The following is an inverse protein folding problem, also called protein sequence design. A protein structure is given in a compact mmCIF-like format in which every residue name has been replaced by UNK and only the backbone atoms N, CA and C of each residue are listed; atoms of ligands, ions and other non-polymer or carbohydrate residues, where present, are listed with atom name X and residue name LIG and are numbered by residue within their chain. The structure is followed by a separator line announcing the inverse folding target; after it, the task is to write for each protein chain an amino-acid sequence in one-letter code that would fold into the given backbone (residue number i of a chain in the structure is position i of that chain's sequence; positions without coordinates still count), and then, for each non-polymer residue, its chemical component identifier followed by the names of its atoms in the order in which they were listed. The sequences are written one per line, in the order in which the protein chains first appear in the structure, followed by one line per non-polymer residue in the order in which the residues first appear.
data_IF_555065005443
#
_entry.id   IF_555065005443
#
_cell.length_a   1.000
_cell.length_b   1.000
_cell.length_c   1.000
_cell.angle_alpha   90.00
_cell.angle_beta   90.00
_cell.angle_gamma   90.00
#
_symmetry.space_group_name_H-M   'P 1'
#
loop_
_entity.id
_entity.type
_entity.pdbx_description
1 polymer ?
#
# COMPACT_ATOMS: atom_id res chain seq x y z
N UNK A 1 -21.62 -21.17 27.01
CA UNK A 1 -21.18 -21.55 26.12
C UNK A 1 -22.02 -21.69 24.61
N UNK A 2 -21.41 -20.39 23.55
CA UNK A 2 -22.10 -20.59 22.88
C UNK A 2 -21.75 -21.22 21.37
N UNK A 3 -21.89 -22.19 20.22
CA UNK A 3 -21.58 -23.25 19.89
C UNK A 3 -20.44 -22.53 18.54
N UNK A 4 -20.87 -21.11 18.11
CA UNK A 4 -19.65 -20.63 17.32
C UNK A 4 -17.94 -20.18 18.52
N UNK A 5 -18.42 -19.63 20.23
CA UNK A 5 -17.49 -19.88 20.71
C UNK A 5 -16.74 -20.94 21.36
N UNK A 6 -17.56 -22.24 21.16
CA UNK A 6 -16.30 -23.26 21.45
C UNK A 6 -16.22 -23.91 20.41
N UNK A 7 -16.68 -23.83 18.57
CA UNK A 7 -15.62 -23.84 18.17
C UNK A 7 -14.03 -23.40 17.58
N UNK A 8 -14.55 -21.38 18.44
CA UNK A 8 -13.41 -20.91 18.19
C UNK A 8 -12.44 -21.28 19.10
N UNK A 9 -12.57 -21.94 20.08
CA UNK A 9 -11.89 -22.90 21.60
C UNK A 9 -10.99 -23.92 21.29
N UNK A 10 -11.01 -24.19 19.98
CA UNK A 10 -10.00 -25.23 19.11
C UNK A 10 -9.03 -24.81 18.09
N UNK A 11 -8.39 -23.91 18.44
CA UNK A 11 -7.79 -23.56 17.41
C UNK A 11 -6.84 -24.73 16.35
N UNK A 12 -6.97 -24.88 14.76
CA UNK A 12 -5.82 -25.21 14.49
C UNK A 12 -4.79 -24.95 14.56
N UNK A 13 -3.44 -26.01 15.02
CA UNK A 13 -2.12 -25.20 15.47
C UNK A 13 -1.12 -25.26 13.70
N UNK A 14 -1.97 -25.79 12.70
CA UNK A 14 -1.40 -25.43 11.32
C UNK A 14 -2.07 -24.13 10.85
N UNK A 15 -3.01 -23.83 11.00
CA UNK A 15 -3.70 -22.20 10.85
C UNK A 15 -3.55 -21.33 11.34
N UNK A 16 -3.31 -21.42 12.90
CA UNK A 16 -2.68 -20.47 13.72
C UNK A 16 -0.86 -20.58 13.63
N UNK A 17 0.02 -21.44 13.07
CA UNK A 17 1.05 -21.29 12.68
C UNK A 17 1.09 -20.32 11.31
N UNK A 18 0.37 -20.60 10.44
CA UNK A 18 0.75 -20.08 8.73
C UNK A 18 0.16 -18.56 9.67
N UNK A 19 -1.01 -18.52 10.19
CA UNK A 19 -1.36 -16.85 10.58
C UNK A 19 0.28 -15.85 11.13
N UNK A 20 0.69 -16.62 12.35
CA UNK A 20 1.62 -15.90 13.40
C UNK A 20 2.58 -15.98 11.88
N UNK A 21 3.19 -16.44 10.96
CA UNK A 21 3.90 -16.49 9.94
C UNK A 21 3.84 -15.47 8.65
N UNK A 22 2.46 -15.08 8.61
CA UNK A 22 1.70 -14.03 8.05
C UNK A 22 2.02 -12.85 8.67
N UNK A 23 1.86 -12.54 9.93
CA UNK A 23 1.60 -11.27 10.88
C UNK A 23 2.99 -11.16 10.81
N UNK A 24 4.15 -12.23 10.92
CA UNK A 24 5.60 -11.98 10.71
C UNK A 24 6.30 -11.47 9.68
N UNK A 25 5.55 -11.83 8.51
CA UNK A 25 5.95 -11.31 6.82
C UNK A 25 5.05 -10.19 6.81
N UNK A 26 4.31 -9.55 7.48
CA UNK A 26 3.43 -8.52 7.60
C UNK A 26 4.66 -7.39 7.72
N UNK A 27 4.82 -7.49 9.19
CA UNK A 27 6.02 -6.62 9.75
C UNK A 27 7.21 -6.23 9.20
N UNK A 28 7.88 -7.68 8.58
CA UNK A 28 9.27 -7.59 7.91
C UNK A 28 9.21 -7.23 6.55
N UNK A 29 7.63 -7.28 5.67
CA UNK A 29 7.75 -6.42 4.54
C UNK A 29 7.72 -5.39 4.55
N UNK A 30 7.62 -4.47 5.67
CA UNK A 30 7.41 -3.13 6.17
C UNK A 30 8.70 -2.37 6.38
N UNK A 31 9.59 -3.11 7.29
CA UNK A 31 10.66 -2.61 7.67
C UNK A 31 11.80 -1.98 6.89
N UNK A 32 12.08 -2.54 5.81
CA UNK A 32 12.97 -1.66 4.55
C UNK A 32 12.78 -0.19 4.37
N UNK A 33 11.47 -0.18 4.11
CA UNK A 33 10.62 1.37 4.00
C UNK A 33 10.34 1.92 4.90
N UNK A 34 10.36 1.41 6.57
CA UNK A 34 10.63 2.10 7.19
C UNK A 34 12.35 2.63 7.43
N UNK A 35 13.04 1.58 7.48
CA UNK A 35 14.21 2.11 7.28
C UNK A 35 15.23 2.97 6.35
N UNK A 36 14.62 3.17 5.57
CA UNK A 36 14.98 3.93 4.12
C UNK A 36 14.26 5.35 4.61
N UNK A 37 13.33 5.32 4.90
CA UNK A 37 12.79 6.72 5.17
C UNK A 37 13.76 7.54 6.49
N UNK A 38 13.88 6.44 7.29
CA UNK A 38 14.54 7.02 8.40
C UNK A 38 16.01 7.50 8.81
N UNK A 39 16.65 6.44 7.45
CA UNK A 39 18.02 6.70 7.71
C UNK A 39 18.17 7.47 6.20
N UNK A 40 17.36 8.22 5.47
CA UNK A 40 17.55 9.21 4.41
C UNK A 40 16.82 10.59 5.20
N UNK A 41 16.21 10.46 6.40
CA UNK A 41 15.85 11.58 7.11
C UNK A 41 14.94 12.56 5.91
N UNK A 42 14.90 11.72 5.11
CA UNK A 42 14.13 12.44 3.83
C UNK A 42 12.95 11.73 3.38
N UNK A 43 12.20 12.38 2.72
CA UNK A 43 10.90 12.41 1.78
C UNK A 43 10.81 11.66 0.61
N UNK A 44 12.29 12.60 0.01
CA UNK A 44 12.20 12.57 -1.56
C UNK A 44 11.88 11.67 -2.51
N UNK A 45 11.24 11.33 -3.43
CA UNK A 45 10.65 10.28 -4.17
C UNK A 45 9.64 9.34 -3.43
N UNK A 46 8.81 9.97 -2.30
CA UNK A 46 7.83 9.56 -2.17
C UNK A 46 6.65 10.15 -2.45
N UNK A 47 5.41 9.47 -3.28
CA UNK A 47 4.63 10.17 -3.80
C UNK A 47 3.44 10.74 -2.59
N UNK A 48 2.71 11.75 -2.96
CA UNK A 48 1.75 12.22 -1.70
C UNK A 48 0.74 11.63 -1.94
N UNK A 49 0.48 11.55 -3.37
CA UNK A 49 -0.72 10.23 -3.78
C UNK A 49 -0.99 8.80 -3.16
N UNK A 50 0.25 8.24 -3.48
CA UNK A 50 0.29 6.70 -3.01
C UNK A 50 -0.04 7.10 -1.41
N UNK A 51 0.84 7.97 -0.80
CA UNK A 51 0.23 8.10 0.57
C UNK A 51 -1.12 8.02 1.24
N UNK A 52 -1.49 8.86 0.58
CA UNK A 52 -3.01 9.26 0.66
C UNK A 52 -4.03 8.16 0.48
N UNK A 53 -3.67 7.84 -1.00
CA UNK A 53 -4.63 6.58 -1.11
C UNK A 53 -4.05 5.23 -0.36
N UNK A 54 -3.39 5.02 -0.15
CA UNK A 54 -2.20 3.87 0.89
C UNK A 54 -3.01 4.07 2.29
N UNK A 55 -3.13 5.04 2.49
CA UNK A 55 -3.55 5.14 3.91
C UNK A 55 -5.34 5.38 4.32
N UNK A 56 -5.75 5.69 3.26
CA UNK A 56 -7.26 5.57 3.49
C UNK A 56 -8.06 4.28 2.54
N UNK A 57 -7.22 3.52 1.98
CA UNK A 57 -6.94 2.21 1.94
C UNK A 57 -7.06 1.43 3.04
N UNK A 58 -5.68 1.69 3.45
CA UNK A 58 -5.57 0.34 4.58
C UNK A 58 -6.64 0.86 5.89
N UNK A 59 -6.87 2.25 6.52
CA UNK A 59 -7.91 2.70 7.63
C UNK A 59 -9.00 1.80 7.12
N UNK A 60 -9.46 1.65 5.64
CA UNK A 60 -11.14 1.52 5.21
C UNK A 60 -10.78 -0.46 5.35
N UNK A 61 -9.51 -0.60 4.99
CA UNK A 61 -9.51 -2.15 5.47
C UNK A 61 -9.81 -2.82 7.02
N UNK A 62 -9.03 -1.91 7.43
CA UNK A 62 -8.97 -1.75 9.15
C UNK A 62 -10.54 -1.73 9.59
N UNK A 63 -11.53 -0.51 8.65
CA UNK A 63 -12.63 -0.57 9.35
C UNK A 63 -13.44 -1.72 9.37
N UNK A 64 -13.76 -2.35 7.99
CA UNK A 64 -13.98 -3.32 7.05
C UNK A 64 -14.04 -4.69 8.03
N UNK A 65 -12.46 -5.38 8.52
CA UNK A 65 -12.74 -5.93 8.94
C UNK A 65 -13.43 -5.85 10.62
N UNK A 66 -13.47 -5.06 11.50
CA UNK A 66 -14.19 -4.38 12.51
C UNK A 66 -15.06 -4.61 12.51
N UNK A 67 -15.63 -3.90 11.49
CA UNK A 67 -17.33 -3.99 11.61
C UNK A 67 -17.76 -5.40 11.07
N UNK A 68 -17.42 -6.16 10.87
CA UNK A 68 -17.74 -7.38 10.21
C UNK A 68 -18.37 -8.21 11.40
N UNK A 69 -19.72 -8.70 11.28
CA UNK A 69 -20.24 -9.26 12.18
C UNK A 69 -19.50 -10.54 12.79
N UNK A 70 -18.91 -11.00 11.84
CA UNK A 70 -18.21 -12.36 12.06
C UNK A 70 -16.74 -11.97 12.93
N UNK A 71 -15.78 -10.75 13.03
CA UNK A 71 -15.43 -10.98 13.80
C UNK A 71 -15.65 -9.89 14.73
N UNK A 72 -16.80 -9.04 15.18
CA UNK A 72 -16.97 -9.28 16.10
C UNK A 72 -17.72 -9.77 17.11
N UNK A 73 -18.41 -11.09 16.51
CA UNK A 73 -18.87 -12.34 17.21
C UNK A 73 -17.58 -13.23 18.17
N UNK A 74 -16.36 -12.97 17.14
CA UNK A 74 -14.56 -13.41 17.91
C UNK A 74 -14.48 -12.73 19.59
N UNK A 75 -14.64 -11.45 18.42
CA UNK A 75 -14.22 -10.64 19.85
C UNK A 75 -15.17 -10.64 21.18
N UNK A 76 -16.77 -11.19 21.14
CA UNK A 76 -17.67 -10.93 22.05
C UNK A 76 -17.30 -12.76 22.99
N UNK A 77 -16.94 -13.69 21.93
CA UNK A 77 -16.13 -15.19 22.93
C UNK A 77 -15.36 -14.97 23.69
N UNK A 78 -14.27 -14.02 23.62
CA UNK A 78 -13.13 -13.89 24.22
C UNK A 78 -13.07 -13.97 25.66
N UNK A 79 -13.99 -13.39 26.07
CA UNK A 79 -14.24 -13.24 27.83
C UNK A 79 -15.15 -14.68 28.22
N UNK A 80 -15.32 -15.84 27.22
CA UNK A 80 -15.72 -17.05 27.49
C UNK A 80 -14.79 -18.19 27.25
N UNK A 81 -13.60 -17.73 26.46
CA UNK A 81 -12.71 -18.87 26.25
C UNK A 81 -11.21 -18.41 26.47
N UNK A 82 -10.18 -19.48 26.22
CA UNK A 82 -8.72 -19.29 26.47
C UNK A 82 -8.59 -18.11 26.07
N UNK A 83 -7.27 -17.37 26.66
CA UNK A 83 -6.54 -16.37 26.33
C UNK A 83 -6.02 -16.31 24.77
N UNK A 84 -4.97 -17.89 24.73
CA UNK A 84 -4.58 -18.53 23.73
C UNK A 84 -5.28 -18.58 22.59
N UNK A 85 -7.25 -19.21 22.85
CA UNK A 85 -7.61 -19.47 21.58
C UNK A 85 -8.50 -17.87 21.74
N UNK A 86 -8.68 -16.81 21.96
CA UNK A 86 -9.04 -15.59 21.53
C UNK A 86 -8.02 -15.26 20.84
N UNK A 87 -6.36 -14.95 21.10
CA UNK A 87 -5.63 -14.50 20.08
C UNK A 87 -5.33 -15.09 19.24
N UNK A 88 -5.34 -16.62 18.54
CA UNK A 88 -5.51 -17.36 17.82
C UNK A 88 -6.95 -17.04 16.94
N UNK A 89 -7.95 -16.56 17.74
CA UNK A 89 -8.91 -16.18 16.63
C UNK A 89 -9.11 -14.89 15.72
N UNK A 90 -8.31 -13.86 17.22
CA UNK A 90 -7.72 -12.86 16.69
C UNK A 90 -6.86 -12.07 15.65
N UNK A 91 -6.07 -12.73 15.11
CA UNK A 91 -5.04 -13.20 14.60
C UNK A 91 -5.19 -12.62 13.33
N UNK A 92 -6.83 -12.51 12.38
CA UNK A 92 -6.63 -12.21 11.07
C UNK A 92 -7.22 -10.56 11.21
N UNK A 93 -7.33 -9.46 12.39
CA UNK A 93 -7.83 -8.63 13.05
C UNK A 93 -6.48 -8.03 13.50
N UNK A 94 -5.54 -8.97 13.72
CA UNK A 94 -4.21 -8.44 13.79
C UNK A 94 -3.51 -7.92 13.11
N UNK A 95 -3.38 -8.98 11.98
CA UNK A 95 -2.79 -8.98 10.35
C UNK A 95 -3.47 -7.55 9.98
N UNK A 96 -4.70 -7.65 9.38
CA UNK A 96 -4.98 -6.38 9.01
C UNK A 96 -4.80 -5.00 9.81
N UNK A 97 -4.96 -5.02 10.90
CA UNK A 97 -4.61 -3.75 11.80
C UNK A 97 -3.08 -3.27 11.94
N UNK A 98 -1.95 -4.15 12.20
CA UNK A 98 -0.70 -4.10 11.81
C UNK A 98 -0.30 -3.69 10.44
N UNK A 99 -0.77 -4.27 9.39
CA UNK A 99 -0.76 -3.68 8.20
C UNK A 99 -1.49 -2.10 8.52
N UNK A 100 -2.09 -1.90 8.71
CA UNK A 100 -2.89 -0.03 9.03
C UNK A 100 -1.88 0.70 10.02
N UNK A 101 -1.56 0.36 10.65
CA UNK A 101 -0.75 0.80 11.90
C UNK A 101 0.61 1.12 11.21
N UNK A 102 1.46 0.13 10.22
CA UNK A 102 2.65 0.36 9.61
C UNK A 102 2.31 1.29 8.22
N UNK A 103 1.17 1.39 8.23
CA UNK A 103 0.83 2.52 6.90
C UNK A 103 1.11 4.16 7.46
N UNK A 104 0.07 4.18 8.56
CA UNK A 104 0.07 5.04 9.85
C UNK A 104 1.75 5.08 9.93
N UNK A 105 2.62 4.49 9.88
CA UNK A 105 3.55 5.10 10.54
C UNK A 105 4.56 5.65 9.10
N UNK A 106 4.20 4.94 8.21
CA UNK A 106 4.52 5.97 6.70
C UNK A 106 4.44 7.57 6.62
N UNK A 107 2.73 7.26 7.11
CA UNK A 107 2.34 8.70 6.78
C UNK A 107 3.17 9.95 8.04
N UNK A 108 3.08 9.25 9.42
CA UNK A 108 3.93 9.62 10.04
C UNK A 108 5.44 10.32 9.89
N UNK A 109 6.00 9.35 9.38
CA UNK A 109 7.45 9.68 9.01
C UNK A 109 7.25 10.24 8.03
N UNK A 110 6.43 10.21 6.56
CA UNK A 110 6.10 10.79 5.57
C UNK A 110 6.22 12.33 6.17
N UNK A 111 5.28 12.98 6.58
CA UNK A 111 5.51 14.50 7.23
C UNK A 111 6.25 14.97 8.25
N UNK A 112 6.75 14.03 9.12
CA UNK A 112 8.01 14.76 9.83
C UNK A 112 9.23 14.67 8.64
N UNK A 113 9.87 14.04 8.16
CA UNK A 113 10.68 14.43 7.06
C UNK A 113 10.74 15.03 5.69
N UNK A 114 9.09 15.34 5.79
CA UNK A 114 8.91 16.67 4.95
C UNK A 114 8.98 17.73 5.26
N UNK A 115 8.59 17.73 6.61
CA UNK A 115 8.65 19.04 7.40
C UNK A 115 10.59 19.42 7.69
N UNK A 116 11.49 18.72 7.68
CA UNK A 116 12.98 19.03 7.99
C UNK A 116 13.36 20.34 6.71
N UNK A 117 13.37 21.42 7.18
CA UNK A 117 13.99 22.10 6.15
C UNK A 117 15.60 22.83 6.80
N UNK A 118 15.82 21.33 7.07
CA UNK A 118 17.42 21.92 7.38
C UNK A 118 18.40 21.14 6.18
N UNK A 119 17.65 21.42 4.73
CA UNK A 119 18.83 21.20 3.62
C UNK A 119 19.54 22.27 3.63
N UNK A 120 20.18 23.92 4.21
CA UNK A 120 20.96 24.56 3.58
C UNK A 120 20.37 25.93 3.36
N UNK A 121 20.28 26.90 3.50
CA UNK A 121 19.52 28.63 3.70
C UNK A 121 20.03 28.72 1.96
N UNK A 122 20.23 28.14 0.89
CA UNK A 122 21.13 28.84 -0.51
C UNK A 122 19.79 28.82 -1.62
N UNK A 123 18.48 27.97 -1.04
CA UNK A 123 17.40 28.02 -2.04
C UNK A 123 16.07 28.62 -2.08
N UNK A 124 16.25 29.83 -1.73
CA UNK A 124 15.13 31.05 -1.29
C UNK A 124 14.17 31.49 -2.35
N UNK A 125 13.97 30.41 -3.55
CA UNK A 125 13.27 31.14 -5.11
C UNK A 125 12.50 30.05 -5.85
N UNK A 126 12.09 28.71 -5.02
CA UNK A 126 11.03 28.16 -5.49
C UNK A 126 9.92 28.39 -4.62
N UNK A 127 8.83 28.66 -5.03
CA UNK A 127 7.45 28.75 -4.15
C UNK A 127 7.62 27.33 -3.60
N UNK A 128 6.88 27.23 -1.96
CA UNK A 128 6.85 26.35 -1.83
C UNK A 128 5.97 25.44 -1.27
N UNK A 129 5.13 24.79 -2.47
CA UNK A 129 3.78 23.88 -2.82
C UNK A 129 4.10 22.49 -2.02
N UNK A 130 5.35 22.19 -1.63
CA UNK A 130 5.61 20.71 -1.48
C UNK A 130 4.93 20.60 0.01
N UNK A 131 5.37 21.37 0.99
CA UNK A 131 5.00 20.98 2.67
C UNK A 131 3.39 21.16 2.86
N UNK A 132 2.91 22.30 1.97
CA UNK A 132 1.65 22.38 2.09
C UNK A 132 0.99 21.17 1.59
N UNK A 133 1.46 20.52 0.98
CA UNK A 133 0.75 19.15 -0.07
C UNK A 133 0.85 18.22 1.24
N UNK A 134 1.78 17.80 1.70
CA UNK A 134 2.60 17.10 2.68
C UNK A 134 1.23 17.25 3.88
N UNK A 135 0.71 18.40 4.48
CA UNK A 135 0.07 18.75 5.39
C UNK A 135 -1.15 18.26 5.12
N UNK A 136 -1.80 18.91 3.41
CA UNK A 136 -3.20 18.78 3.13
C UNK A 136 -3.65 16.90 3.25
N UNK A 137 -2.58 16.06 2.83
CA UNK A 137 -2.27 14.93 2.46
C UNK A 137 -2.79 14.15 3.93
N UNK A 138 -1.60 14.38 5.12
CA UNK A 138 -1.79 14.26 6.25
C UNK A 138 -3.33 14.53 6.97
N UNK A 139 -3.57 15.66 6.90
CA UNK A 139 -5.19 16.49 7.17
C UNK A 139 -5.86 15.43 6.64
N UNK A 140 -5.81 14.87 5.25
CA UNK A 140 -7.06 14.20 4.98
C UNK A 140 -7.44 13.10 5.32
N UNK A 141 -5.75 12.62 5.59
CA UNK A 141 -6.16 11.03 6.16
C UNK A 141 -5.79 10.62 7.38
N UNK A 142 -6.08 11.94 8.38
CA UNK A 142 -6.59 12.16 9.58
C UNK A 142 -8.05 12.07 9.48
N UNK A 143 -9.04 13.10 8.93
CA UNK A 143 -10.08 13.38 8.72
C UNK A 143 -10.82 12.22 8.41
N UNK A 144 -10.06 11.38 7.65
CA UNK A 144 -11.11 9.94 6.88
C UNK A 144 -10.77 9.01 8.11
N UNK A 145 -9.56 9.21 8.34
CA UNK A 145 -9.44 8.06 10.07
C UNK A 145 -10.49 8.09 10.94
N UNK A 146 -10.54 9.92 11.32
CA UNK A 146 -11.89 9.82 12.37
C UNK A 146 -13.22 9.60 11.95
N UNK A 147 -13.24 10.02 11.32
CA UNK A 147 -14.58 9.96 10.16
C UNK A 147 -14.97 8.13 10.27
N UNK A 148 -13.79 7.46 9.97
CA UNK A 148 -14.19 5.85 9.63
C UNK A 148 -14.39 5.29 11.33
N UNK A 149 -13.50 5.65 12.08
CA UNK A 149 -13.64 5.63 13.35
C UNK A 149 -15.20 6.01 13.75
N UNK A 150 -15.49 6.98 14.19
CA UNK A 150 -16.78 7.95 14.30
C UNK A 150 -17.86 6.98 14.09
N UNK A 151 -18.03 6.58 12.30
CA UNK A 151 -19.02 6.08 11.61
C UNK A 151 -18.84 4.34 12.22
N UNK A 152 -17.62 3.59 12.56
CA UNK A 152 -17.53 2.45 12.94
C UNK A 152 -18.20 2.12 13.91
N UNK A 153 -17.42 3.07 15.09
CA UNK A 153 -18.26 3.00 16.68
C UNK A 153 -19.95 3.43 16.48
N UNK A 154 -19.90 4.62 15.79
CA UNK A 154 -21.89 4.24 15.61
C UNK A 154 -22.34 3.20 14.90
N UNK A 155 -21.95 2.65 13.87
CA UNK A 155 -22.48 1.34 13.48
C UNK A 155 -22.63 0.07 14.76
N UNK A 156 -20.88 0.02 15.01
CA UNK A 156 -21.17 -0.89 16.45
C UNK A 156 -22.42 -0.87 17.13
N UNK A 157 -22.54 0.24 17.67
CA UNK A 157 -23.39 0.61 18.86
C UNK A 157 -24.73 0.74 18.85
N UNK A 158 -25.19 1.46 17.52
CA UNK A 158 -26.49 2.21 18.02
C UNK A 158 -26.84 1.31 16.56
N UNK A 159 -26.37 0.93 15.34
CA UNK A 159 -27.12 0.39 14.40
C UNK A 159 -26.39 -1.81 14.04
N UNK A 160 -26.37 -2.53 14.81
CA UNK A 160 -25.46 -3.06 15.01
C UNK A 160 -26.48 -4.18 13.67
N UNK A 161 -27.26 -4.53 13.37
CA UNK A 161 -27.75 -4.86 12.13
C UNK A 161 -27.58 -4.29 10.54
N UNK A 162 -26.84 -3.05 10.70
CA UNK A 162 -26.31 -2.73 9.08
C UNK A 162 -24.76 -2.65 9.44
N UNK A 163 -24.49 -3.83 10.03
CA UNK A 163 -23.05 -3.81 10.17
C UNK A 163 -22.34 -4.25 9.00
N UNK A 164 -22.84 -5.93 8.49
CA UNK A 164 -22.62 -6.38 7.55
C UNK A 164 -22.47 -5.14 6.05
N UNK A 165 -23.77 -4.11 5.62
CA UNK A 165 -23.66 -3.26 4.91
C UNK A 165 -22.36 -3.09 5.26
N UNK A 166 -22.62 -1.93 6.26
CA UNK A 166 -21.53 -0.35 6.13
C UNK A 166 -19.79 -1.63 5.98
N UNK A 167 -19.29 -2.77 6.46
CA UNK A 167 -18.38 -3.46 6.62
C UNK A 167 -18.07 -3.87 4.66
N UNK A 168 -19.06 -3.89 4.30
CA UNK A 168 -18.96 -3.83 2.51
C UNK A 168 -18.37 -3.17 2.00
N UNK A 169 -19.42 -1.45 2.31
CA UNK A 169 -18.84 -0.40 1.76
C UNK A 169 -17.49 -0.17 1.91
N UNK A 170 -16.99 -0.72 3.26
CA UNK A 170 -15.72 0.04 3.72
C UNK A 170 -14.70 -0.94 2.92
N UNK A 171 -14.76 -2.46 2.57
CA UNK A 171 -14.23 -3.17 1.92
C UNK A 171 -14.25 -2.66 0.49
N UNK A 172 -15.39 -2.25 -0.21
CA UNK A 172 -15.41 -2.10 -1.34
C UNK A 172 -14.77 -1.02 -1.91
N UNK A 173 -14.55 0.36 -1.19
CA UNK A 173 -14.19 1.39 -0.60
C UNK A 173 -12.33 1.18 -0.88
N UNK A 174 -11.90 0.58 0.03
CA UNK A 174 -10.69 0.00 -0.01
C UNK A 174 -10.18 -0.51 -1.08
N UNK A 175 -10.47 -1.52 -1.65
CA UNK A 175 -10.27 -2.07 -2.99
C UNK A 175 -10.52 -1.07 -4.10
N UNK A 176 -11.39 -0.45 -4.14
CA UNK A 176 -11.63 0.97 -5.41
C UNK A 176 -10.01 1.59 -4.68
N UNK A 177 -9.53 2.35 -3.66
CA UNK A 177 -8.23 3.22 -3.38
C UNK A 177 -7.29 2.32 -3.98
N UNK A 178 -7.05 1.26 -3.56
CA UNK A 178 -5.94 0.16 -3.97
C UNK A 178 -6.16 0.52 -5.49
N UNK A 179 -6.81 0.04 -6.47
CA UNK A 179 -6.80 -0.17 -7.26
C UNK A 179 -6.82 1.14 -8.48
N UNK A 180 -7.28 2.23 -7.83
CA UNK A 180 -6.41 3.53 -8.01
C UNK A 180 -5.20 3.60 -7.78
N UNK A 181 -4.73 3.49 -7.07
CA UNK A 181 -3.20 3.46 -6.42
C UNK A 181 -2.46 2.55 -7.65
N UNK A 182 -2.57 1.26 -7.70
CA UNK A 182 -1.71 0.68 -8.93
C UNK A 182 -2.13 0.92 -10.17
N UNK A 183 -3.43 1.76 -10.56
CA UNK A 183 -3.39 1.31 -12.23
C UNK A 183 -2.68 2.16 -12.85
N UNK A 184 -2.58 3.62 -12.35
CA UNK A 184 -1.42 4.27 -12.75
C UNK A 184 -0.09 4.07 -12.98
N UNK A 185 0.66 3.25 -12.34
CA UNK A 185 1.66 2.23 -12.00
C UNK A 185 1.69 1.61 -13.11
N UNK A 186 0.81 0.48 -13.41
CA UNK A 186 0.84 -0.20 -15.03
C UNK A 186 0.79 0.35 -15.86
N UNK A 187 -0.10 1.34 -15.74
CA UNK A 187 -0.23 1.96 -17.31
C UNK A 187 1.27 3.00 -17.71
N UNK A 188 1.82 3.27 -17.01
CA UNK A 188 3.42 4.39 -16.79
C UNK A 188 4.32 2.84 -16.75
N UNK A 189 4.23 1.75 -16.81
CA UNK A 189 4.96 0.43 -16.74
C UNK A 189 5.13 0.23 -18.19
N UNK A 190 3.87 -0.10 -18.44
CA UNK A 190 3.60 -0.72 -20.10
C UNK A 190 3.95 0.26 -21.11
N UNK A 191 3.79 1.90 -20.78
CA UNK A 191 3.80 2.66 -21.91
C UNK A 191 5.50 2.94 -21.96
N UNK A 192 6.14 3.20 -20.46
CA UNK A 192 7.53 3.31 -20.87
C UNK A 192 8.56 2.23 -20.66
N UNK A 193 7.87 0.56 -21.03
CA UNK A 193 8.12 -0.28 -21.03
C UNK A 193 9.64 -1.04 -20.27
N UNK A 194 9.46 -0.29 -19.08
CA UNK A 194 10.87 -0.58 -17.99
C UNK A 194 10.26 0.04 -16.50
N UNK A 195 10.61 -1.07 -15.67
CA UNK A 195 10.37 -1.00 -14.44
C UNK A 195 11.31 0.16 -13.74
N UNK A 196 10.86 0.93 -13.25
CA UNK A 196 10.76 1.81 -12.99
C UNK A 196 12.12 2.65 -12.06
N UNK A 197 11.51 2.74 -10.85
CA UNK A 197 11.90 2.41 -9.08
C UNK A 197 11.91 1.14 -8.10
N UNK A 198 10.60 0.65 -9.10
CA UNK A 198 9.77 -0.81 -8.33
C UNK A 198 10.96 -2.08 -7.90
N UNK A 199 11.14 -2.35 -6.72
CA UNK A 199 11.69 -3.25 -6.53
C UNK A 199 11.07 -4.72 -7.00
N UNK A 200 11.70 -5.29 -8.16
CA UNK A 200 10.88 -6.72 -8.28
C UNK A 200 11.17 -7.40 -7.29
N UNK A 201 12.57 -7.52 -6.66
CA UNK A 201 12.03 -8.86 -5.61
C UNK A 201 11.33 -8.89 -4.45
N UNK A 202 11.04 -7.24 -4.12
CA UNK A 202 9.91 -7.12 -3.41
C UNK A 202 8.55 -7.84 -3.56
N UNK A 203 8.42 -7.46 -4.97
CA UNK A 203 6.78 -7.83 -5.55
C UNK A 203 7.16 -9.36 -5.65
N UNK A 204 8.13 -9.98 -5.82
CA UNK A 204 8.00 -11.62 -5.57
C UNK A 204 7.83 -12.29 -4.26
N UNK A 205 8.06 -11.60 -3.29
CA UNK A 205 7.66 -12.27 -1.84
C UNK A 205 6.31 -11.64 -1.47
N UNK A 206 5.89 -10.06 -1.86
CA UNK A 206 4.86 -9.96 -1.46
C UNK A 206 3.54 -10.38 -2.04
N UNK A 207 3.65 -10.44 -3.43
CA UNK A 207 2.33 -11.08 -4.63
C UNK A 207 1.97 -12.16 -4.03
N UNK A 208 2.74 -13.19 -3.76
CA UNK A 208 1.84 -14.67 -3.14
C UNK A 208 1.92 -14.66 -1.82
N UNK A 209 2.67 -14.36 -1.56
CA UNK A 209 2.14 -13.48 -0.18
C UNK A 209 0.85 -13.19 0.95
N UNK A 210 0.26 -12.28 -0.63
CA UNK A 210 -1.17 -10.91 -0.24
C UNK A 210 -2.05 -12.31 -0.69
N UNK A 211 -1.77 -13.26 -1.51
CA UNK A 211 -2.76 -14.63 -1.90
C UNK A 211 -2.74 -15.45 -0.88
N UNK A 212 -1.77 -15.72 -0.31
CA UNK A 212 -1.37 -16.43 1.23
C UNK A 212 -2.51 -15.54 1.82
N UNK A 213 -2.42 -14.66 1.82
CA UNK A 213 -2.64 -14.02 3.71
C UNK A 213 -4.56 -13.88 2.45
N UNK A 214 -4.81 -13.33 1.73
CA UNK A 214 -6.62 -13.81 1.44
C UNK A 214 -7.06 -15.10 1.89
N UNK A 215 -6.56 -16.00 1.25
CA UNK A 215 -6.65 -17.41 1.46
C UNK A 215 -6.98 -17.67 2.77
N UNK A 216 -5.76 -17.34 3.71
CA UNK A 216 -5.93 -17.21 5.52
C UNK A 216 -7.07 -16.52 5.77
N UNK A 217 -7.44 -15.59 4.94
CA UNK A 217 -8.73 -14.57 5.72
C UNK A 217 -10.05 -15.25 5.75
N UNK A 218 -10.08 -15.74 3.99
CA UNK A 218 -11.33 -16.22 3.65
C UNK A 218 -11.68 -17.35 4.43
N UNK A 219 -10.49 -18.49 4.74
CA UNK A 219 -10.86 -19.52 5.38
C UNK A 219 -11.27 -19.25 7.15
N UNK A 220 -10.84 -18.03 7.42
CA UNK A 220 -11.29 -17.61 8.84
C UNK A 220 -12.46 -17.10 8.75
N UNK A 221 -12.79 -16.35 7.75
CA UNK A 221 -14.31 -14.91 7.87
C UNK A 221 -15.88 -15.92 6.61
N UNK A 222 -14.89 -16.89 5.93
CA UNK A 222 -15.71 -17.34 4.84
C UNK A 222 -15.97 -16.74 4.31
N UNK A 223 -17.47 -16.56 3.88
CA UNK A 223 -17.93 -15.92 2.58
C UNK A 223 -18.58 -14.90 2.53
N UNK A 224 -19.11 -14.75 4.50
CA UNK A 224 -19.34 -13.47 4.96
C UNK A 224 -18.42 -12.29 4.86
N UNK A 225 -17.44 -12.79 5.01
CA UNK A 225 -16.12 -11.52 5.03
C UNK A 225 -15.15 -11.56 3.40
N UNK A 226 -16.25 -11.43 2.51
CA UNK A 226 -15.76 -11.23 1.15
C UNK A 226 -15.48 -9.86 0.78
N UNK A 227 -15.54 -9.02 1.48
CA UNK A 227 -15.38 -7.41 1.19
C UNK A 227 -13.98 -7.79 1.77
N UNK A 228 -13.26 -8.36 2.89
CA UNK A 228 -12.09 -8.36 3.64
C UNK A 228 -11.14 -9.29 2.87
N UNK A 229 -11.23 -10.23 2.47
CA UNK A 229 -10.24 -11.22 2.08
C UNK A 229 -10.18 -11.07 0.44
N UNK A 230 -11.26 -10.69 -0.48
CA UNK A 230 -11.65 -9.85 -1.67
C UNK A 230 -10.64 -8.74 -1.86
N UNK A 231 -9.75 -7.77 -1.28
CA UNK A 231 -9.46 -6.48 -1.55
C UNK A 231 -8.23 -6.80 -1.48
N UNK A 232 -7.60 -8.26 -0.89
CA UNK A 232 -6.04 -8.27 -1.11
C UNK A 232 -6.08 -9.29 -2.38
N UNK A 233 -7.05 -10.19 -2.75
CA UNK A 233 -7.21 -10.47 -3.57
C UNK A 233 -7.37 -10.00 -5.26
N UNK A 234 -7.56 -8.94 -5.10
CA UNK A 234 -7.78 -7.70 -6.36
C UNK A 234 -6.56 -7.30 -5.63
N UNK A 235 -5.81 -6.69 -4.68
CA UNK A 235 -4.27 -6.07 -4.78
C UNK A 235 -3.24 -7.07 -5.22
N UNK A 236 -3.70 -7.85 -4.88
CA UNK A 236 -2.35 -9.34 -5.58
C UNK A 236 -2.26 -9.18 -7.19
N UNK A 237 -3.84 -9.39 -7.82
CA UNK A 237 -3.51 -9.20 -8.56
C UNK A 237 -3.30 -8.15 -9.63
N UNK A 238 -3.43 -6.93 -8.97
CA UNK A 238 -2.41 -5.49 -10.09
C UNK A 238 -1.39 -5.62 -9.20
N UNK A 239 -0.36 -6.32 -8.28
CA UNK A 239 0.76 -6.03 -8.30
C UNK A 239 1.31 -7.20 -9.07
N UNK A 240 0.65 -8.87 -9.22
CA UNK A 240 0.99 -9.44 -10.13
C UNK A 240 1.35 -9.08 -11.27
N UNK A 241 0.33 -8.06 -11.87
CA UNK A 241 0.43 -7.56 -13.22
C UNK A 241 1.62 -6.75 -13.61
N UNK A 242 1.99 -6.10 -12.66
CA UNK A 242 2.90 -5.07 -12.62
C UNK A 242 4.09 -6.23 -12.19
N UNK A 243 4.76 -7.21 -11.82
CA UNK A 243 5.82 -8.05 -11.63
C UNK A 243 5.90 -9.04 -12.87
N UNK A 244 4.88 -9.18 -13.31
CA UNK A 244 5.27 -9.93 -14.42
C UNK A 244 5.50 -9.01 -15.48
N UNK A 245 5.21 -7.39 -15.74
CA UNK A 245 5.58 -6.82 -16.61
C UNK A 245 6.91 -6.18 -16.25
N UNK A 246 7.38 -6.15 -15.29
CA UNK A 246 8.70 -6.28 -14.44
C UNK A 246 9.49 -6.73 -15.00
N UNK A 247 9.18 -8.31 -14.70
CA UNK A 247 10.00 -9.17 -15.61
C UNK A 247 10.01 -9.22 -17.10
N UNK A 248 9.55 -9.03 -17.52
CA UNK A 248 9.51 -9.03 -18.86
C UNK A 248 10.40 -7.66 -19.74
N UNK A 249 9.98 -6.86 -19.03
CA UNK A 249 10.50 -5.55 -19.64
C UNK A 249 11.85 -5.54 -19.17
N UNK A 250 12.05 -6.38 -17.90
CA UNK A 250 13.69 -5.87 -17.25
C UNK A 250 15.05 -7.46 -18.13
N UNK A 251 14.34 -8.14 -17.97
CA UNK A 251 15.06 -9.55 -17.67
C UNK A 251 14.47 -10.49 -19.77
N UNK A 252 13.51 -9.99 -20.11
CA UNK A 252 13.07 -10.47 -21.25
C UNK A 252 13.32 -9.70 -22.38
N UNK A 253 13.00 -8.53 -22.38
CA UNK A 253 13.16 -8.05 -23.09
C UNK A 253 13.95 -6.03 -22.63
N UNK A 254 14.66 -6.52 -22.39
CA UNK A 254 15.69 -5.24 -21.94
C UNK A 254 15.78 -4.43 -22.97
N UNK A 255 15.18 -3.46 -23.31
CA UNK A 255 15.63 -2.24 -24.21
C UNK A 255 17.17 -1.22 -24.25
N UNK A 256 18.00 -1.83 -24.81
CA UNK A 256 19.15 -1.22 -25.16
C UNK A 256 18.83 0.16 -25.47
N UNK A 257 19.97 0.80 -24.44
CA UNK A 257 19.94 2.55 -24.22
C UNK A 257 20.66 3.12 -25.49
N UNK A 258 19.67 3.52 -26.14
CA UNK A 258 19.82 4.12 -27.27
C UNK A 258 21.54 5.15 -26.78
N UNK A 259 22.70 4.92 -26.52
CA UNK A 259 23.48 5.91 -26.34
C UNK A 259 24.94 5.09 -25.89
N UNK A 260 25.62 4.44 -27.09
CA UNK A 260 26.91 3.94 -27.31
C UNK A 260 27.57 3.74 -28.71
N UNK A 261 27.40 4.49 -29.62
CA UNK A 261 28.32 4.51 -30.69
C UNK A 261 29.95 4.38 -29.71
N UNK A 262 30.43 3.25 -30.33
CA UNK A 262 31.93 2.96 -30.11
C UNK A 262 33.23 3.29 -28.89
N UNK A 263 33.96 2.98 -28.34
CA UNK A 263 35.25 2.89 -28.11
C UNK A 263 35.46 1.69 -27.21
N UNK A 264 36.59 0.98 -27.28
CA UNK A 264 37.17 0.11 -26.38
C UNK A 264 37.52 0.59 -24.82
N UNK A 265 37.85 -0.13 -24.49
CA UNK A 265 38.66 -0.30 -23.48
C UNK A 265 38.57 0.52 -21.99
N UNK A 266 37.80 0.16 -21.32
CA UNK A 266 38.58 -0.14 -19.61
C UNK A 266 37.40 -0.56 -18.72
N UNK A 267 37.49 -1.29 -17.79
CA UNK A 267 36.45 -1.84 -16.94
C UNK A 267 36.71 -0.94 -15.87
N UNK A 268 36.52 0.31 -15.69
CA UNK A 268 35.96 0.93 -14.02
C UNK A 268 34.97 0.37 -13.14
N UNK A 269 35.54 -0.45 -12.32
CA UNK A 269 34.50 -1.05 -11.31
C UNK A 269 33.89 0.21 -10.44
N UNK A 270 33.26 1.16 -10.80
CA UNK A 270 32.18 1.98 -9.75
C UNK A 270 31.65 1.59 -8.45
N UNK A 271 32.34 1.76 -7.31
CA UNK A 271 31.82 1.48 -5.70
C UNK A 271 29.77 1.67 -5.64
N UNK A 272 28.88 1.04 -5.82
CA UNK A 272 27.65 1.20 -5.48
C UNK A 272 27.82 1.92 -4.23
N UNK A 273 27.34 3.22 -4.82
CA UNK A 273 27.12 4.33 -4.34
C UNK A 273 26.09 5.74 -4.67
N UNK A 274 25.27 5.57 -4.25
CA UNK A 274 24.21 6.59 -4.44
C UNK A 274 23.62 7.13 -6.19
N UNK A 275 22.49 6.48 -6.01
CA UNK A 275 21.81 6.73 -7.48
C UNK A 275 20.88 7.19 -6.76
N UNK A 276 20.26 8.40 -6.80
CA UNK A 276 19.50 9.29 -6.68
C UNK A 276 18.11 9.55 -7.72
N UNK A 277 16.93 9.14 -7.55
CA UNK A 277 15.97 9.11 -8.35
C UNK A 277 15.60 10.71 -9.32
N UNK A 278 15.62 10.27 -10.56
CA UNK A 278 15.15 11.33 -11.47
C UNK A 278 14.20 12.13 -10.85
N UNK A 279 14.30 13.57 -10.13
CA UNK A 279 13.46 14.37 -9.92
C UNK A 279 12.00 14.55 -10.72
N UNK A 280 10.47 14.47 -10.38
CA UNK A 280 9.93 14.87 -11.79
C UNK A 280 10.06 16.44 -11.64
N UNK A 281 10.73 17.09 -12.79
CA UNK A 281 10.33 18.34 -13.08
C UNK A 281 8.95 18.06 -14.06
N UNK A 282 8.28 18.44 -13.54
CA UNK A 282 7.10 18.89 -14.64
C UNK A 282 7.28 20.21 -15.68
N UNK A 283 8.06 19.73 -16.93
CA UNK A 283 7.90 20.81 -17.76
C UNK A 283 6.63 21.48 -18.32
N UNK A 284 6.26 22.69 -17.54
CA UNK A 284 5.49 23.45 -18.36
C UNK A 284 5.47 23.63 -19.74
N UNK A 285 4.49 23.05 -20.07
CA UNK A 285 3.94 23.55 -21.61
C UNK A 285 2.55 23.37 -21.76
N UNK A 286 1.54 24.05 -21.24
CA UNK A 286 0.32 24.39 -22.20
C UNK A 286 1.16 25.73 -23.50
N UNK A 287 1.41 24.95 -24.90
CA UNK A 287 1.76 25.41 -25.90
C UNK A 287 1.09 25.02 -27.08
N UNK A 288 0.02 24.78 -27.03
CA UNK A 288 -0.21 23.70 -28.13
C UNK A 288 -0.74 25.17 -29.24
N UNK A 289 0.59 25.97 -30.16
CA UNK A 289 -0.07 26.46 -31.31
C UNK A 289 1.29 26.88 -31.52
N UNK A 290 1.32 26.96 -32.98
CA UNK A 290 2.25 27.32 -33.94
C UNK A 290 3.10 26.07 -34.26
N UNK A 291 3.27 25.44 -35.69
CA UNK A 291 2.70 25.80 -36.97
C UNK A 291 2.97 24.43 -38.08
N UNK A 292 1.90 24.62 -39.10
CA UNK A 292 2.13 23.94 -40.10
C UNK A 292 3.16 24.74 -41.27
N UNK A 293 3.83 23.69 -42.12
CA UNK A 293 4.85 24.32 -42.78
C UNK A 293 3.72 24.57 -44.29
N UNK A 294 3.54 25.76 -44.24
CA UNK A 294 3.14 26.27 -45.64
C UNK A 294 3.63 25.79 -47.06
N UNK A 295 3.75 25.29 -48.19
CA UNK A 295 4.66 25.16 -49.50
C UNK A 295 4.23 26.23 -49.66
N UNK A 296 5.58 27.02 -50.21
CA UNK A 296 5.51 28.22 -51.67
C UNK A 296 6.79 27.66 -52.62
N UNK A 297 5.67 27.52 -53.50
CA UNK A 297 6.62 27.19 -55.07
C UNK A 297 7.99 28.74 -55.14
N UNK A 298 8.60 28.23 -56.37
CA UNK A 298 8.44 29.24 -57.44
C UNK A 298 7.92 28.27 -58.07
#
# INVERSE_FOLDING_TARGET
MDPHCKQLSSPSIVNFSFSVLILLGILLSYVPQHHRIISRRSSFGISPYFVLLGTTSGTSGFANILLLPRSAKDVACCDEISGFSCFAGLLGILQVGTQAVCFVIILALFVIFFTNPDTTAASKTRESPSFRTALLVAAACIIHAVAAVVLGVMIALAYPSSRQLWANIFGIMATILSSIQYFPQIYTTYVLRRVGSLSIPMMCIQTPGSLVWAASLAARLGTEGWSTWGVYVVTALLQGTLLIMGIYFEYLNPQKGEGGTNSGGVAVTLPYENRAEPSFSEDNENRVLERTPLLRKP
#
